data_IF_225114786900
#
_entry.id   IF_225114786900
#
_cell.length_a   1.000
_cell.length_b   1.000
_cell.length_c   1.000
_cell.angle_alpha   90.00
_cell.angle_beta   90.00
_cell.angle_gamma   90.00
#
_symmetry.space_group_name_H-M   'P 1'
#
loop_
_entity.id
_entity.type
_entity.pdbx_description
1 polymer ?
#
# COMPACT_ATOMS: atom_id res chain seq x y z
N UNK A 1 2.61 -0.53 3.90
CA UNK A 1 2.16 -0.08 2.89
C UNK A 1 1.58 1.66 3.34
N UNK A 2 1.47 2.46 2.05
CA UNK A 2 1.50 3.63 2.20
C UNK A 2 0.14 4.03 1.31
N UNK A 3 -1.13 4.58 1.47
CA UNK A 3 -1.61 4.78 0.59
C UNK A 3 -2.54 6.81 0.92
N UNK A 4 -2.42 6.84 -0.34
CA UNK A 4 -3.07 8.47 -0.27
C UNK A 4 -3.97 8.82 -1.15
N UNK A 5 -4.47 9.66 -1.20
CA UNK A 5 -5.81 10.27 -2.22
C UNK A 5 -4.97 11.46 -3.06
N UNK A 6 -4.75 11.82 -4.27
CA UNK A 6 -4.96 12.59 -5.15
C UNK A 6 -4.81 13.76 -4.76
N UNK A 7 -5.93 14.23 -4.46
CA UNK A 7 -6.92 15.28 -4.03
C UNK A 7 -6.50 15.82 -2.57
N UNK A 8 -5.70 15.23 -2.01
CA UNK A 8 -5.55 15.29 -0.49
C UNK A 8 -5.01 16.90 -0.24
N UNK A 9 -5.53 17.70 0.15
CA UNK A 9 -5.23 19.07 0.73
C UNK A 9 -4.61 19.27 1.89
N UNK A 10 -4.70 18.22 2.83
CA UNK A 10 -4.47 18.37 4.27
C UNK A 10 -2.20 17.81 3.75
N UNK A 11 -2.09 17.00 3.83
CA UNK A 11 -0.88 15.82 3.41
C UNK A 11 -0.59 15.72 2.02
N UNK A 12 -0.21 16.92 1.09
CA UNK A 12 -0.17 16.02 0.01
C UNK A 12 0.56 15.40 -0.64
N UNK A 13 0.17 14.38 -1.91
CA UNK A 13 0.27 12.58 -2.20
C UNK A 13 1.74 12.95 -2.61
N UNK A 14 2.35 13.92 -3.30
CA UNK A 14 4.26 13.28 -2.86
C UNK A 14 5.08 13.56 -1.66
N UNK A 15 4.14 13.81 -0.68
CA UNK A 15 5.16 13.79 0.80
C UNK A 15 4.83 12.12 1.18
N UNK A 16 3.64 11.40 0.65
CA UNK A 16 3.64 9.52 0.70
C UNK A 16 4.39 9.56 -0.20
N UNK A 17 4.70 9.52 -1.26
CA UNK A 17 5.65 9.09 -2.31
C UNK A 17 6.82 9.41 -1.45
N UNK A 18 7.14 10.53 -0.97
CA UNK A 18 8.72 10.46 -0.09
C UNK A 18 8.80 9.55 0.68
N UNK A 19 7.75 9.30 1.35
CA UNK A 19 8.12 7.98 2.78
C UNK A 19 7.67 7.07 2.11
N UNK A 20 7.10 6.80 1.01
CA UNK A 20 7.41 4.91 0.63
C UNK A 20 8.91 4.84 0.42
N UNK A 21 9.80 5.76 -0.51
CA UNK A 21 10.97 5.95 -0.28
C UNK A 21 12.01 5.35 -0.01
N UNK A 22 11.67 5.85 1.76
CA UNK A 22 12.38 5.80 2.94
C UNK A 22 12.25 4.53 3.26
N UNK A 23 10.85 3.99 2.95
CA UNK A 23 10.93 2.52 4.16
C UNK A 23 10.95 1.30 3.00
N UNK A 24 11.72 0.49 3.42
CA UNK A 24 12.17 -0.82 3.06
C UNK A 24 10.75 -1.83 2.76
N UNK A 25 10.45 -2.51 0.94
CA UNK A 25 9.62 -3.14 1.16
C UNK A 25 8.15 -2.57 0.92
N UNK A 26 8.15 -0.91 1.05
CA UNK A 26 6.91 -0.21 1.11
C UNK A 26 6.28 -0.78 -0.32
N UNK A 27 4.90 -0.85 -0.53
CA UNK A 27 4.32 -0.63 -1.22
C UNK A 27 3.61 1.03 -1.37
N UNK A 28 3.46 1.68 -2.25
CA UNK A 28 2.97 3.02 -2.61
C UNK A 28 1.60 2.80 -3.67
N UNK A 29 0.50 3.41 -3.15
CA UNK A 29 -0.63 3.74 -4.06
C UNK A 29 -1.35 4.93 -3.50
N UNK A 30 -1.73 5.43 -5.37
CA UNK A 30 -2.51 6.91 -5.28
C UNK A 30 -3.75 6.71 -5.48
N UNK A 31 -4.93 6.82 -4.81
CA UNK A 31 -6.05 6.43 -4.86
C UNK A 31 -6.41 7.90 -6.14
N UNK A 32 -7.45 8.21 -7.22
CA UNK A 32 -7.76 8.94 -7.98
C UNK A 32 -9.11 9.74 -7.38
N UNK A 33 -9.15 11.42 -7.45
CA UNK A 33 -10.17 11.59 -6.64
C UNK A 33 -10.77 11.61 -5.47
N UNK A 34 -9.54 11.27 -4.37
CA UNK A 34 -9.61 10.87 -3.35
C UNK A 34 -8.59 12.01 -2.45
N UNK A 35 -9.37 12.45 -1.24
CA UNK A 35 -8.85 13.06 -0.08
C UNK A 35 -7.61 12.64 0.64
N UNK A 36 -7.65 13.33 2.35
CA UNK A 36 -6.75 12.53 2.90
C UNK A 36 -7.22 11.55 3.47
N UNK A 37 -8.68 10.84 3.58
CA UNK A 37 -8.93 9.69 4.36
C UNK A 37 -9.91 8.65 3.12
N UNK A 38 -8.64 8.07 2.49
CA UNK A 38 -8.89 7.00 1.61
C UNK A 38 -9.97 5.86 2.03
N UNK A 39 -10.29 5.41 3.03
CA UNK A 39 -10.79 4.54 3.81
C UNK A 39 -12.38 4.85 4.10
N UNK A 40 -12.36 6.06 4.12
CA UNK A 40 -13.59 6.84 4.25
C UNK A 40 -14.27 7.16 3.16
N UNK A 41 -13.56 7.90 2.32
CA UNK A 41 -13.76 8.51 1.22
C UNK A 41 -13.94 7.28 -0.14
N UNK A 42 -13.24 6.79 -0.28
CA UNK A 42 -12.99 5.56 -1.43
C UNK A 42 -12.69 4.19 -1.10
N UNK A 43 -14.01 3.55 -0.23
CA UNK A 43 -13.88 2.39 0.43
C UNK A 43 -13.28 0.89 -0.28
N UNK A 44 -14.14 1.11 -1.26
CA UNK A 44 -14.09 0.12 -2.11
C UNK A 44 -12.56 -0.16 -3.32
N UNK A 45 -11.92 1.04 -3.35
CA UNK A 45 -10.84 1.07 -3.93
C UNK A 45 -9.66 0.61 -3.04
N UNK A 46 -9.85 1.59 -1.66
CA UNK A 46 -8.85 1.43 -0.15
C UNK A 46 -8.72 -0.58 -0.05
N UNK A 47 -10.28 -0.72 -0.09
CA UNK A 47 -10.32 -2.21 0.52
C UNK A 47 -9.55 -2.97 -0.79
N UNK A 48 -9.55 -3.04 -2.19
CA UNK A 48 -8.60 -3.53 -3.23
C UNK A 48 -7.04 -3.63 -2.81
N UNK A 49 -6.91 -1.96 -2.40
CA UNK A 49 -5.76 -2.06 -1.85
C UNK A 49 -5.04 -3.10 -0.71
N UNK A 50 -5.64 -2.59 0.06
CA UNK A 50 -5.52 -3.76 1.53
C UNK A 50 -5.45 -5.35 0.76
N UNK A 51 -5.94 -5.74 0.17
CA UNK A 51 -6.46 -7.08 -0.11
C UNK A 51 -5.02 -7.67 -0.88
N UNK A 52 -4.81 -6.66 -2.11
CA UNK A 52 -3.45 -6.76 -2.73
C UNK A 52 -2.05 -6.72 -1.97
N UNK A 53 -2.43 -5.52 -0.99
CA UNK A 53 -1.08 -5.88 0.21
C UNK A 53 -1.23 -7.32 0.56
N UNK A 54 -2.06 -7.69 1.22
CA UNK A 54 -1.98 -8.81 2.09
C UNK A 54 -1.74 -10.57 1.49
N UNK A 55 -2.28 -9.97 0.32
CA UNK A 55 -2.23 -11.66 -1.04
C UNK A 55 -0.16 -11.78 -1.15
N UNK A 56 0.53 -10.52 -1.25
CA UNK A 56 1.60 -10.55 -1.67
C UNK A 56 2.20 -10.73 -0.23
N UNK A 57 2.18 -10.34 0.93
CA UNK A 57 2.68 -10.88 2.23
C UNK A 57 2.55 -12.27 2.89
N UNK A 58 1.37 -12.86 2.39
CA UNK A 58 1.11 -14.37 2.23
C UNK A 58 2.00 -15.44 1.36
N UNK A 59 2.24 -14.58 -0.30
CA UNK A 59 2.52 -15.33 -1.18
C UNK A 59 4.35 -15.33 -0.82
N UNK A 60 4.63 -14.27 -0.51
CA UNK A 60 6.25 -13.76 0.00
C UNK A 60 6.71 -15.26 1.05
N UNK A 61 5.68 -14.90 2.29
CA UNK A 61 6.14 -15.99 3.79
C UNK A 61 5.97 -16.97 3.20
N UNK A 62 4.98 -17.82 2.01
CA UNK A 62 5.06 -19.30 1.41
C UNK A 62 6.11 -19.72 0.42
N UNK A 63 7.06 -17.94 -0.67
CA UNK A 63 8.30 -18.74 -1.17
C UNK A 63 9.27 -18.99 -0.25
N UNK A 64 9.46 -17.84 1.00
CA UNK A 64 10.57 -18.23 2.18
C UNK A 64 10.58 -19.31 2.67
N UNK A 65 9.25 -20.18 3.58
CA UNK A 65 9.09 -21.21 3.66
C UNK A 65 9.64 -22.58 2.89
N UNK A 66 9.25 -22.13 2.00
CA UNK A 66 9.20 -23.17 0.39
C UNK A 66 10.98 -23.37 0.39
N UNK A 67 11.61 -22.10 0.29
CA UNK A 67 13.35 -21.92 0.23
C UNK A 67 14.03 -22.06 1.41
N UNK A 68 13.65 -22.05 2.76
CA UNK A 68 13.95 -22.62 3.78
C UNK A 68 13.59 -24.55 3.80
N UNK A 69 12.60 -24.94 3.58
CA UNK A 69 12.76 -26.37 3.38
C UNK A 69 13.47 -27.06 2.24
N UNK A 70 14.25 -26.82 0.96
CA UNK A 70 14.96 -27.46 0.45
C UNK A 70 16.62 -26.92 0.86
N UNK A 71 16.58 -26.38 1.66
CA UNK A 71 18.00 -26.01 1.98
C UNK A 71 18.66 -26.86 3.36
#
# INVERSE_FOLDING_TARGET
MIATGDTDRKVPSWNAERLSRVIPGASFEVIKQCGHLPHEEKVEEFISIVENFLRRLVSDSNEQYLQEAIA
#
